data_IF_910868178761
#
_entry.id   IF_910868178761
#
_cell.length_a   1.000
_cell.length_b   1.000
_cell.length_c   1.000
_cell.angle_alpha   90.00
_cell.angle_beta   90.00
_cell.angle_gamma   90.00
#
_symmetry.space_group_name_H-M   'P 1'
#
loop_
_entity.id
_entity.type
_entity.pdbx_description
1 polymer ?
#
# COMPACT_ATOMS: atom_id res chain seq x y z
N UNK A 1 2.30 -19.54 15.71
CA UNK A 1 1.31 -17.97 15.58
C UNK A 1 0.83 -17.53 16.42
N UNK A 2 1.28 -16.61 16.83
CA UNK A 2 0.63 -15.66 18.18
C UNK A 2 -0.95 -15.23 17.64
N UNK A 3 -1.96 -15.44 18.04
CA UNK A 3 -3.10 -14.67 17.39
C UNK A 3 -3.09 -13.24 17.82
N UNK A 4 -3.74 -12.55 17.25
CA UNK A 4 -3.76 -10.86 17.69
C UNK A 4 -5.14 -10.44 18.30
N UNK A 5 -5.98 -11.96 18.32
CA UNK A 5 -7.10 -11.73 19.20
C UNK A 5 -6.32 -12.49 20.12
N UNK A 6 -5.10 -12.29 21.33
CA UNK A 6 -4.43 -12.57 22.42
C UNK A 6 -5.66 -12.29 23.63
N UNK A 7 -5.23 -12.68 25.23
CA UNK A 7 -5.78 -12.41 26.13
C UNK A 7 -4.71 -11.40 26.35
N UNK A 8 -3.10 -11.12 26.11
CA UNK A 8 -2.79 -9.94 26.38
C UNK A 8 -3.48 -8.29 25.91
N UNK A 9 -4.18 -8.29 24.67
CA UNK A 9 -5.04 -7.40 24.15
C UNK A 9 -6.59 -6.78 25.38
N UNK A 10 -7.08 -8.13 25.27
CA UNK A 10 -7.91 -7.53 26.12
C UNK A 10 -7.77 -7.01 27.09
N UNK A 11 -6.59 -7.97 28.43
CA UNK A 11 -6.19 -7.01 29.27
C UNK A 11 -5.52 -5.65 29.10
N UNK A 12 -4.93 -4.72 28.03
CA UNK A 12 -4.83 -4.11 27.49
C UNK A 12 -5.85 -3.09 27.32
N UNK A 13 -6.90 -3.84 26.80
CA UNK A 13 -8.30 -2.98 26.74
C UNK A 13 -8.88 -2.77 27.94
N UNK A 14 -8.84 -3.62 28.69
CA UNK A 14 -9.27 -3.42 30.06
C UNK A 14 -8.68 -2.36 30.68
N UNK A 15 -7.51 -2.57 31.24
CA UNK A 15 -6.78 -1.47 31.31
C UNK A 15 -7.01 0.12 31.22
N UNK A 16 -6.77 0.42 29.98
CA UNK A 16 -7.01 1.73 29.26
C UNK A 16 -8.82 1.88 29.36
N UNK A 17 -9.23 1.16 29.85
CA UNK A 17 -10.71 1.18 29.81
C UNK A 17 -10.47 1.98 31.65
N UNK A 18 -10.34 1.10 32.66
CA UNK A 18 -10.04 1.66 34.03
C UNK A 18 -9.34 3.40 34.02
N UNK A 19 -8.49 3.40 33.09
CA UNK A 19 -7.58 4.43 33.20
C UNK A 19 -8.25 5.62 32.80
N UNK A 20 -9.22 5.48 31.70
CA UNK A 20 -10.67 6.57 31.86
C UNK A 20 -11.33 6.83 32.70
N UNK A 21 -11.74 5.73 33.61
CA UNK A 21 -12.37 6.44 34.56
C UNK A 21 -11.53 6.68 35.65
N UNK A 22 -10.55 6.84 35.33
CA UNK A 22 -8.86 7.75 36.32
C UNK A 22 -8.89 6.79 38.01
N UNK A 23 -8.58 4.89 37.43
CA UNK A 23 -8.66 4.16 37.60
C UNK A 23 -6.99 3.32 37.17
N UNK A 24 -5.80 3.56 37.81
CA UNK A 24 -4.76 3.65 37.61
C UNK A 24 -4.12 1.90 38.36
N UNK A 25 -4.53 0.57 37.67
CA UNK A 25 -4.66 -0.66 37.92
C UNK A 25 -3.98 -1.21 36.64
N UNK A 26 -2.33 -1.02 36.50
CA UNK A 26 -1.76 -1.69 35.53
C UNK A 26 -1.30 -3.11 35.29
N UNK A 27 -1.26 -3.84 33.96
CA UNK A 27 -1.45 -5.54 34.04
C UNK A 27 0.74 -5.22 34.40
N UNK A 28 0.60 -6.43 35.70
CA UNK A 28 1.83 -7.07 36.07
C UNK A 28 2.38 -8.07 35.23
N UNK A 29 3.73 -8.11 35.07
CA UNK A 29 4.57 -9.21 33.82
C UNK A 29 3.78 -10.70 34.30
N UNK A 30 3.53 -11.30 35.43
CA UNK A 30 3.18 -12.38 35.98
C UNK A 30 1.56 -12.97 35.30
N UNK A 31 0.53 -11.17 34.76
CA UNK A 31 -0.36 -11.75 34.36
C UNK A 31 -0.20 -11.96 32.51
N UNK A 32 -0.46 -13.21 32.48
CA UNK A 32 -0.44 -13.65 31.08
C UNK A 32 -1.77 -13.68 30.51
N UNK A 33 -2.85 -13.97 31.93
CA UNK A 33 -4.20 -14.75 31.51
C UNK A 33 -5.30 -13.62 32.23
N UNK A 34 -6.25 -13.53 31.28
CA UNK A 34 -7.52 -12.24 31.41
C UNK A 34 -7.92 -12.61 32.88
N UNK A 35 -8.33 -13.73 32.86
CA UNK A 35 -9.34 -13.87 34.37
C UNK A 35 -8.42 -13.42 35.44
N UNK A 36 -7.11 -13.61 35.43
CA UNK A 36 -6.46 -13.60 36.80
C UNK A 36 -6.28 -11.91 36.69
N UNK A 37 -6.18 -11.40 35.75
CA UNK A 37 -6.03 -9.59 35.67
C UNK A 37 -7.63 -8.90 36.24
N UNK A 38 -8.67 -9.37 35.90
CA UNK A 38 -9.80 -9.25 36.08
C UNK A 38 -10.18 -9.83 37.51
N UNK A 39 -9.61 -10.67 37.87
CA UNK A 39 -9.48 -11.09 39.73
C UNK A 39 -8.98 -9.65 40.33
N UNK A 40 -7.84 -9.83 39.65
CA UNK A 40 -7.37 -8.49 40.37
C UNK A 40 -8.22 -7.02 40.52
N UNK A 41 -8.29 -7.04 39.50
CA UNK A 41 -9.26 -5.51 39.21
C UNK A 41 -9.85 -5.41 40.30
N UNK A 42 -10.76 -6.50 39.49
CA UNK A 42 -12.33 -6.56 40.97
C UNK A 42 -12.04 -6.52 42.27
N UNK A 43 -10.56 -7.37 43.19
CA UNK A 43 -10.39 -7.18 44.26
C UNK A 43 -10.24 -5.64 44.76
N UNK A 44 -9.38 -5.25 43.57
CA UNK A 44 -8.89 -3.79 44.27
C UNK A 44 -9.77 -2.53 43.97
N UNK A 45 -10.87 -2.66 42.98
CA UNK A 45 -12.37 -2.00 43.19
C UNK A 45 -12.64 -1.95 43.89
N UNK A 46 -13.25 -2.95 44.88
CA UNK A 46 -14.29 -3.68 46.05
C UNK A 46 -13.41 -2.94 47.00
N UNK A 47 -12.09 -3.51 47.62
CA UNK A 47 -11.25 -2.87 48.00
C UNK A 47 -10.92 -1.30 48.31
N UNK A 48 -11.03 -0.52 47.56
CA UNK A 48 -11.36 0.78 47.29
C UNK A 48 -12.11 1.40 47.45
N UNK A 49 -13.36 0.84 48.07
CA UNK A 49 -15.08 1.37 47.67
C UNK A 49 -15.59 2.30 46.75
N UNK A 50 -14.85 1.75 45.30
CA UNK A 50 -15.10 2.61 44.34
C UNK A 50 -16.43 2.34 43.49
N UNK A 51 -16.86 1.24 44.18
CA UNK A 51 -18.58 0.71 43.41
C UNK A 51 -18.60 -0.51 44.58
N UNK A 52 -20.14 -1.18 44.15
CA UNK A 52 -20.49 -1.72 44.38
C UNK A 52 -20.31 -3.28 43.50
N UNK A 53 -20.76 -4.48 44.19
CA UNK A 53 -20.46 -5.55 43.66
C UNK A 53 -20.92 -5.90 42.27
N UNK A 54 -22.13 -5.77 41.94
CA UNK A 54 -22.90 -5.34 41.04
C UNK A 54 -22.54 -4.15 40.00
N UNK A 55 -21.85 -3.12 40.23
CA UNK A 55 -21.45 -2.18 39.22
C UNK A 55 -19.89 -2.88 38.94
N UNK A 56 -19.02 -3.57 39.18
CA UNK A 56 -17.75 -3.88 38.95
C UNK A 56 -17.81 -4.72 37.91
N UNK A 57 -18.90 -5.67 38.72
CA UNK A 57 -19.34 -7.16 37.96
C UNK A 57 -19.89 -6.46 36.33
N UNK A 58 -20.96 -5.27 36.43
CA UNK A 58 -21.75 -4.90 35.19
C UNK A 58 -20.04 -4.22 34.58
N UNK A 59 -19.34 -3.68 35.04
CA UNK A 59 -18.06 -2.98 34.42
C UNK A 59 -17.45 -3.78 33.84
N UNK A 60 -16.95 -4.75 33.90
CA UNK A 60 -16.32 -5.73 33.61
C UNK A 60 -17.01 -6.73 32.67
N UNK A 61 -17.91 -6.83 32.75
CA UNK A 61 -18.50 -7.48 31.65
C UNK A 61 -19.52 -6.99 30.16
N UNK A 62 -19.47 -5.53 30.76
CA UNK A 62 -19.57 -4.64 29.40
C UNK A 62 -18.48 -3.89 28.62
N UNK A 63 -17.04 -4.20 29.47
CA UNK A 63 -15.94 -3.85 28.99
C UNK A 63 -15.34 -5.02 28.29
N UNK A 64 -16.02 -6.83 28.67
CA UNK A 64 -15.37 -7.59 27.44
C UNK A 64 -16.56 -7.49 26.61
N UNK A 65 -17.92 -6.85 26.04
CA UNK A 65 -18.66 -7.04 25.23
C UNK A 65 -18.21 -5.53 24.34
N UNK A 66 -17.52 -4.63 24.58
CA UNK A 66 -16.98 -3.69 24.05
C UNK A 66 -15.73 -3.91 23.61
N UNK A 67 -15.25 -4.93 24.22
CA UNK A 67 -13.25 -5.33 23.42
C UNK A 67 -14.14 -6.00 22.49
N UNK A 68 -14.96 -7.00 21.90
CA UNK A 68 -15.47 -7.86 21.32
C UNK A 68 -16.11 -7.08 20.00
N UNK A 69 -16.49 -5.67 20.17
CA UNK A 69 -16.77 -5.07 19.19
C UNK A 69 -15.81 -3.90 18.81
N UNK A 70 -14.72 -4.11 19.42
CA UNK A 70 -13.47 -2.48 19.26
C UNK A 70 -12.33 -3.05 19.00
N UNK A 71 -12.23 -4.18 18.81
CA UNK A 71 -10.84 -5.34 18.65
C UNK A 71 -10.86 -5.92 17.09
N UNK A 72 -10.31 -5.44 16.43
CA UNK A 72 -10.06 -6.21 15.34
C UNK A 72 -9.78 -7.49 15.24
N UNK A 73 -10.13 -8.62 14.05
CA UNK A 73 -9.98 -10.58 14.55
C UNK A 73 -9.08 -10.30 13.34
N UNK A 74 -8.13 -11.51 13.38
CA UNK A 74 -7.13 -11.71 12.35
C UNK A 74 -7.62 -11.85 11.34
N UNK A 75 -8.82 -12.55 10.64
CA UNK A 75 -9.16 -12.28 9.25
C UNK A 75 -9.56 -10.57 8.85
N UNK A 76 -9.56 -9.90 9.86
CA UNK A 76 -10.24 -8.52 9.46
C UNK A 76 -9.02 -7.94 9.28
N UNK A 77 -7.59 -8.19 10.03
CA UNK A 77 -6.20 -7.73 9.21
C UNK A 77 -5.70 -8.57 8.23
N UNK A 78 -5.76 -9.44 7.79
CA UNK A 78 -5.48 -10.88 6.56
C UNK A 78 -5.01 -10.07 5.28
N UNK A 79 -5.78 -8.69 4.82
CA UNK A 79 -5.68 -8.26 3.90
C UNK A 79 -4.15 -7.24 3.90
N UNK A 80 -3.96 -6.85 4.86
CA UNK A 80 -2.34 -6.37 4.91
C UNK A 80 -1.52 -6.85 5.79
N UNK A 81 -1.97 -8.18 6.10
CA UNK A 81 -0.47 -9.14 6.75
C UNK A 81 -0.06 -10.33 5.38
N UNK A 82 -0.76 -10.35 4.69
CA UNK A 82 -0.82 -11.45 3.39
C UNK A 82 0.30 -10.10 2.25
N UNK A 83 -0.60 -9.38 2.20
CA UNK A 83 -0.20 -8.30 0.94
C UNK A 83 1.13 -7.59 1.21
N UNK A 84 1.85 -7.42 0.87
CA UNK A 84 2.83 -6.65 1.06
C UNK A 84 2.98 -5.24 0.83
N UNK A 85 1.93 -4.91 -0.39
CA UNK A 85 1.36 -3.34 -0.91
C UNK A 85 0.76 -3.14 -0.40
N UNK A 86 -0.63 -3.69 0.50
CA UNK A 86 -1.49 -3.01 1.43
C UNK A 86 -0.68 -2.82 2.57
N UNK A 87 0.52 -3.57 3.04
CA UNK A 87 0.87 -2.93 4.45
C UNK A 87 1.76 -1.76 4.31
N UNK A 88 2.22 -1.53 2.86
CA UNK A 88 3.23 -0.30 2.83
C UNK A 88 1.83 0.70 2.54
N UNK A 89 0.99 0.78 1.86
CA UNK A 89 0.37 1.57 1.60
C UNK A 89 -0.28 2.30 3.03
N UNK A 90 -0.98 1.24 3.68
CA UNK A 90 -1.82 1.38 5.10
C UNK A 90 -0.47 2.21 6.36
N UNK A 91 0.31 1.28 6.02
CA UNK A 91 1.25 2.91 6.58
C UNK A 91 1.71 4.08 6.18
N UNK A 92 2.06 4.15 5.14
CA UNK A 92 2.12 5.73 4.04
C UNK A 92 0.78 6.68 4.58
N UNK A 93 -0.60 5.78 4.24
CA UNK A 93 -1.36 6.48 4.60
C UNK A 93 -2.06 7.46 5.84
N UNK A 94 -1.77 6.19 6.97
CA UNK A 94 -1.92 6.32 8.56
C UNK A 94 -0.41 7.44 8.78
N UNK A 95 0.59 7.29 8.06
CA UNK A 95 1.28 8.38 8.53
C UNK A 95 1.51 9.84 7.74
N UNK A 96 0.99 9.86 6.74
CA UNK A 96 0.39 11.68 6.42
C UNK A 96 -0.82 12.10 6.81
N UNK A 97 -1.99 11.18 7.17
CA UNK A 97 -2.91 12.09 7.88
C UNK A 97 -2.32 12.45 9.57
N UNK A 98 -1.19 12.19 9.92
CA UNK A 98 -0.57 12.54 11.11
C UNK A 98 0.08 13.78 10.34
N UNK A 99 0.47 14.08 8.89
CA UNK A 99 1.25 15.20 8.64
C UNK A 99 0.53 16.32 8.47
N UNK A 100 -1.07 16.25 7.37
CA UNK A 100 -1.98 16.96 7.44
C UNK A 100 -2.42 17.81 8.70
N UNK A 101 -2.83 17.32 9.54
CA UNK A 101 -3.43 17.64 10.63
C UNK A 101 -3.14 19.06 11.08
N UNK A 102 -2.66 20.04 10.22
CA UNK A 102 -2.43 21.45 10.11
C UNK A 102 -3.29 22.05 9.23
N UNK A 103 -4.17 21.07 8.18
CA UNK A 103 -4.51 21.95 7.15
C UNK A 103 -5.56 20.81 6.87
N UNK A 104 -7.41 21.39 7.36
CA UNK A 104 -8.29 20.40 7.52
C UNK A 104 -8.57 19.41 8.26
N UNK A 105 -10.30 18.95 8.64
CA UNK A 105 -10.52 17.96 9.59
C UNK A 105 -10.46 16.49 8.68
N UNK A 106 -9.51 15.69 8.47
CA UNK A 106 -9.80 14.55 8.30
C UNK A 106 -10.23 13.49 9.38
N UNK A 107 -11.20 13.38 9.67
CA UNK A 107 -11.58 12.57 11.02
C UNK A 107 -11.18 11.53 11.26
N UNK A 108 -10.07 10.89 10.37
CA UNK A 108 -10.06 9.70 10.17
C UNK A 108 -8.18 9.07 10.36
N UNK A 109 -7.90 9.93 11.52
CA UNK A 109 -6.56 8.98 12.23
C UNK A 109 -6.74 7.92 12.70
N UNK A 110 -5.52 6.90 13.40
CA UNK A 110 -6.04 6.16 14.01
C UNK A 110 -6.62 7.18 15.47
N UNK A 111 -7.12 7.41 16.19
CA UNK A 111 -7.49 8.17 17.35
C UNK A 111 -6.26 8.28 17.80
N UNK A 112 -5.89 9.47 17.88
CA UNK A 112 -5.05 9.93 19.14
C UNK A 112 -5.24 10.62 21.01
N UNK A 113 -4.33 9.58 21.80
CA UNK A 113 -4.56 9.62 23.29
C UNK A 113 -3.58 11.47 22.64
N UNK A 114 -4.57 12.48 23.66
CA UNK A 114 -4.15 13.47 23.40
C UNK A 114 -3.40 13.57 25.34
N UNK A 115 -1.78 13.04 25.65
CA UNK A 115 -1.28 13.52 27.18
C UNK A 115 -0.42 12.17 27.59
N UNK A 116 -0.02 11.46 26.62
CA UNK A 116 1.13 10.55 26.85
C UNK A 116 2.66 10.78 26.14
N UNK A 117 3.91 11.75 26.69
CA UNK A 117 4.92 12.41 26.00
C UNK A 117 5.94 11.12 25.78
N UNK A 118 5.46 10.03 25.91
CA UNK A 118 6.17 8.51 25.75
C UNK A 118 5.70 7.84 24.80
N UNK A 119 4.57 8.10 24.26
CA UNK A 119 3.86 7.11 23.53
C UNK A 119 3.75 7.85 21.97
N UNK A 120 3.38 9.23 22.34
CA UNK A 120 3.20 10.01 21.68
C UNK A 120 4.00 10.98 20.80
N UNK A 121 5.12 10.37 20.74
CA UNK A 121 6.03 10.99 19.17
C UNK A 121 5.05 10.90 17.94
N UNK A 122 5.25 11.73 17.20
CA UNK A 122 4.38 11.87 16.12
C UNK A 122 5.71 11.65 15.27
N UNK A 123 5.87 9.76 14.91
CA UNK A 123 7.04 9.41 14.38
C UNK A 123 6.28 9.65 12.94
N UNK A 124 6.68 10.89 12.15
CA UNK A 124 6.44 10.77 10.73
C UNK A 124 7.56 9.68 10.00
N UNK A 125 7.12 8.53 9.83
CA UNK A 125 7.97 7.20 9.33
C UNK A 125 8.61 7.68 8.23
N UNK A 126 7.77 8.48 7.30
CA UNK A 126 8.74 8.51 6.11
C UNK A 126 9.94 7.99 5.80
N UNK A 127 11.45 8.21 6.11
CA UNK A 127 12.34 7.09 5.60
C UNK A 127 12.90 6.04 6.73
N UNK A 128 12.43 5.73 8.03
CA UNK A 128 12.04 4.95 8.53
C UNK A 128 11.05 3.72 8.92
N UNK A 129 10.70 4.17 7.65
CA UNK A 129 9.51 2.78 7.29
C UNK A 129 10.14 1.55 7.23
N UNK A 130 9.66 0.46 7.98
CA UNK A 130 10.58 -0.67 8.02
C UNK A 130 10.30 -1.70 6.65
N UNK A 131 11.89 -1.81 6.10
CA UNK A 131 11.66 -1.80 4.62
C UNK A 131 11.40 -3.52 4.07
N UNK A 132 10.91 -4.08 5.21
CA UNK A 132 10.30 -5.62 4.98
C UNK A 132 9.16 -5.86 5.68
N UNK A 133 7.93 -6.26 4.65
CA UNK A 133 6.59 -7.06 4.93
C UNK A 133 6.44 -7.39 6.43
N UNK A 134 6.93 -8.67 7.04
CA UNK A 134 7.08 -8.52 8.27
C UNK A 134 7.16 -7.81 9.18
N UNK A 135 8.17 -6.79 9.22
CA UNK A 135 8.48 -5.75 10.34
C UNK A 135 7.20 -4.71 9.99
N UNK A 136 7.12 -4.14 8.80
CA UNK A 136 5.76 -3.39 8.41
C UNK A 136 4.31 -4.38 8.94
N UNK A 137 4.50 -4.97 9.49
CA UNK A 137 3.09 -6.14 9.77
C UNK A 137 2.95 -5.85 11.17
N UNK A 138 4.20 -6.34 12.33
CA UNK A 138 4.98 -6.47 13.31
C UNK A 138 4.45 -4.38 13.79
N UNK A 139 4.68 -3.51 13.13
CA UNK A 139 4.35 -1.77 13.30
C UNK A 139 3.20 -1.84 13.62
N UNK A 140 2.76 -2.09 12.50
CA UNK A 140 0.61 -1.91 11.90
C UNK A 140 0.01 -2.37 13.30
N UNK A 141 0.36 -3.79 13.38
CA UNK A 141 -0.18 -4.38 14.87
C UNK A 141 -0.07 -3.71 15.70
N UNK A 142 0.92 -3.19 16.31
CA UNK A 142 1.49 -2.67 17.73
C UNK A 142 0.87 -1.07 17.71
N UNK A 143 0.80 -0.33 16.38
CA UNK A 143 -0.25 0.91 16.22
C UNK A 143 -1.70 0.54 16.59
N UNK A 144 -2.34 -0.92 15.86
CA UNK A 144 -3.51 -0.77 15.69
C UNK A 144 -3.88 -1.37 17.41
N UNK A 145 -2.98 -1.95 18.14
CA UNK A 145 -3.23 -2.41 19.55
C UNK A 145 -3.46 -1.25 20.57
N UNK A 146 -2.65 -0.09 20.28
CA UNK A 146 -2.12 0.97 20.98
C UNK A 146 -3.63 1.81 21.04
N UNK A 147 -4.14 1.84 19.76
CA UNK A 147 -5.42 2.63 19.30
C UNK A 147 -6.52 1.89 19.80
N UNK A 148 -6.78 1.04 20.02
CA UNK A 148 -8.05 -0.03 20.82
C UNK A 148 -8.80 1.17 21.68
N UNK A 149 -7.66 1.18 22.64
CA UNK A 149 -8.09 2.13 23.86
C UNK A 149 -9.19 3.50 23.37
N UNK A 150 -9.33 4.17 22.26
CA UNK A 150 -9.81 5.24 21.80
C UNK A 150 -11.17 5.32 21.43
N UNK A 151 -11.60 3.52 20.56
CA UNK A 151 -12.50 2.93 20.26
C UNK A 151 -12.79 3.62 18.77
N UNK A 152 -13.52 2.90 18.01
CA UNK A 152 -13.60 3.08 16.48
C UNK A 152 -12.63 2.37 15.64
N UNK A 153 -11.59 1.54 16.63
CA UNK A 153 -10.13 0.86 15.71
C UNK A 153 -11.03 -0.17 14.81
N UNK A 154 -11.56 -0.82 15.28
CA UNK A 154 -11.91 -1.95 14.22
C UNK A 154 -12.74 -1.52 13.09
N UNK A 155 -13.87 -0.38 13.45
CA UNK A 155 -14.40 0.08 12.19
C UNK A 155 -13.81 1.09 11.12
N UNK A 156 -12.50 1.38 11.99
CA UNK A 156 -11.32 2.34 11.02
C UNK A 156 -11.08 1.59 10.13
N UNK A 157 -10.33 0.19 10.69
CA UNK A 157 -9.44 -0.96 9.99
C UNK A 157 -10.08 -1.59 8.62
N UNK A 158 -11.70 -1.51 8.97
CA UNK A 158 -12.32 -2.02 8.21
C UNK A 158 -12.72 -1.21 6.68
N UNK A 159 -12.87 0.43 7.51
CA UNK A 159 -12.83 1.32 6.72
C UNK A 159 -11.61 1.27 5.36
N UNK A 160 -10.48 1.32 5.80
CA UNK A 160 -9.59 0.79 4.91
C UNK A 160 -8.98 -0.10 4.04
N UNK A 161 -9.84 -1.12 4.50
CA UNK A 161 -10.10 -2.31 4.30
C UNK A 161 -10.02 -2.41 3.00
N UNK A 162 -11.64 -1.68 2.80
CA UNK A 162 -12.44 -1.75 2.34
C UNK A 162 -11.75 -0.64 0.97
N UNK A 163 -11.65 0.51 1.78
CA UNK A 163 -10.84 1.27 0.45
C UNK A 163 -9.87 0.92 -0.47
N UNK A 164 -8.70 0.11 0.05
CA UNK A 164 -8.05 -0.29 -0.12
C UNK A 164 -8.44 -2.10 -1.16
N UNK A 165 -9.67 -2.47 -0.93
CA UNK A 165 -10.44 -3.29 -2.00
C UNK A 165 -11.08 -2.50 -3.27
N UNK A 166 -11.00 -1.33 -3.11
CA UNK A 166 -12.03 -0.39 -4.08
C UNK A 166 -10.82 0.24 -5.12
N UNK A 167 -9.25 0.53 -4.48
CA UNK A 167 -7.93 1.10 -5.08
C UNK A 167 -7.72 0.16 -5.91
N UNK A 168 -7.52 -1.29 -4.99
CA UNK A 168 -6.86 -3.09 -6.29
C UNK A 168 -7.84 -3.33 -6.82
N UNK A 169 -9.53 -3.45 -6.94
CA UNK A 169 -10.12 -4.07 -7.80
C UNK A 169 -10.75 -3.09 -9.33
N UNK A 170 -10.71 -1.57 -8.48
CA UNK A 170 -11.22 -0.74 -9.95
C UNK A 170 -10.14 0.26 -10.83
N UNK A 171 -8.95 0.12 -9.53
CA UNK A 171 -8.01 1.43 -9.76
C UNK A 171 -6.82 0.68 -10.33
N UNK A 172 -6.49 -0.28 -10.32
CA UNK A 172 -5.63 -0.93 -10.36
C UNK A 172 -4.81 -0.59 -11.57
N UNK A 173 -4.12 0.24 -11.91
CA UNK A 173 -3.15 0.60 -12.95
C UNK A 173 -2.06 -0.15 -13.54
N UNK A 174 -1.49 -1.02 -12.41
CA UNK A 174 -0.48 -1.57 -12.29
C UNK A 174 -0.24 -3.22 -12.77
N UNK A 175 -1.45 -3.55 -12.91
CA UNK A 175 -1.39 -5.26 -13.24
C UNK A 175 -0.82 -5.88 -14.21
N UNK A 176 -0.38 -4.89 -15.37
CA UNK A 176 0.53 -5.94 -15.91
C UNK A 176 1.86 -5.54 -16.36
N UNK A 177 2.53 -4.55 -14.97
CA UNK A 177 3.81 -4.27 -14.70
C UNK A 177 4.49 -5.76 -13.99
N UNK A 178 5.79 -5.74 -14.45
CA UNK A 178 6.33 -7.69 -13.73
C UNK A 178 5.16 -8.93 -14.50
N UNK A 179 4.60 -8.56 -15.33
CA UNK A 179 4.05 -10.07 -16.24
C UNK A 179 5.02 -9.97 -17.06
N UNK A 180 4.57 -11.32 -17.91
CA UNK A 180 4.65 -12.14 -19.06
C UNK A 180 4.96 -10.86 -20.56
N UNK A 181 5.35 -10.07 -20.10
CA UNK A 181 5.13 -8.94 -21.15
C UNK A 181 6.60 -8.09 -20.76
N UNK A 182 7.40 -8.69 -19.83
CA UNK A 182 9.14 -8.34 -19.42
C UNK A 182 8.86 -6.79 -18.87
N UNK A 183 7.74 -5.79 -18.66
CA UNK A 183 8.16 -4.98 -18.35
C UNK A 183 8.33 -4.61 -16.83
N UNK A 184 9.68 -4.17 -16.47
CA UNK A 184 10.15 -4.33 -14.93
C UNK A 184 10.06 -3.11 -14.13
N UNK A 185 9.85 -3.67 -12.91
CA UNK A 185 9.59 -2.77 -11.76
C UNK A 185 10.40 -1.19 -12.03
N UNK A 186 11.51 -1.77 -11.89
CA UNK A 186 12.80 -0.47 -11.89
C UNK A 186 11.66 0.69 -13.14
N UNK A 187 11.45 0.11 -14.22
CA UNK A 187 11.01 1.18 -15.60
C UNK A 187 9.47 1.65 -15.06
N UNK A 188 8.81 1.07 -13.81
CA UNK A 188 7.69 1.89 -13.21
C UNK A 188 7.96 2.37 -11.88
N UNK A 189 8.96 2.51 -11.31
CA UNK A 189 9.93 3.22 -10.15
C UNK A 189 10.01 4.65 -11.19
N UNK A 190 10.77 4.19 -12.21
CA UNK A 190 11.76 5.44 -12.79
C UNK A 190 10.19 6.32 -13.41
N UNK A 191 9.03 5.98 -14.17
CA UNK A 191 8.34 6.62 -14.96
C UNK A 191 7.51 6.84 -13.38
N UNK A 192 7.26 6.85 -12.21
CA UNK A 192 6.68 7.16 -11.12
C UNK A 192 7.19 8.46 -10.92
N UNK A 193 8.80 8.56 -10.75
CA UNK A 193 9.60 9.67 -10.34
C UNK A 193 9.98 10.46 -11.55
N UNK A 194 10.40 10.09 -13.02
CA UNK A 194 9.75 11.15 -13.26
C UNK A 194 8.18 12.16 -13.81
N UNK A 195 7.27 11.79 -13.11
CA UNK A 195 6.25 12.41 -13.42
C UNK A 195 5.53 12.86 -11.91
N UNK A 196 6.50 12.51 -10.60
CA UNK A 196 6.19 13.31 -9.20
C UNK A 196 5.16 12.82 -9.05
N UNK A 197 4.80 11.42 -9.16
CA UNK A 197 3.89 10.55 -8.36
C UNK A 197 4.85 10.11 -7.10
N UNK A 198 5.63 10.11 -7.11
CA UNK A 198 6.59 9.56 -5.96
C UNK A 198 6.39 9.96 -4.64
N UNK A 199 6.19 9.10 -3.61
CA UNK A 199 6.24 9.59 -2.40
C UNK A 199 7.84 9.93 -1.72
N UNK A 200 8.15 11.23 -2.00
CA UNK A 200 9.77 11.86 -1.68
C UNK A 200 10.15 11.70 -0.35
N UNK A 201 9.77 11.28 0.47
CA UNK A 201 9.79 11.24 1.86
C UNK A 201 10.11 9.63 2.32
N UNK A 202 9.73 8.91 1.66
CA UNK A 202 9.51 7.81 1.79
C UNK A 202 10.45 6.52 1.26
N UNK A 203 10.96 5.57 1.49
CA UNK A 203 11.76 5.18 1.38
C UNK A 203 11.64 3.38 1.01
N UNK A 204 12.35 2.90 -0.24
CA UNK A 204 11.84 1.56 -0.24
C UNK A 204 13.02 0.71 -0.56
N UNK A 205 12.73 -0.81 0.01
CA UNK A 205 13.76 -1.38 -0.14
C UNK A 205 14.23 -1.82 -1.55
N UNK A 206 15.56 -2.38 -1.95
CA UNK A 206 15.67 -2.81 -3.44
C UNK A 206 14.92 -4.25 -3.79
N UNK A 207 14.38 -5.31 -3.06
CA UNK A 207 13.74 -5.98 -3.39
C UNK A 207 12.64 -5.72 -4.19
N UNK A 208 12.36 -6.56 -5.49
CA UNK A 208 10.97 -6.41 -5.96
C UNK A 208 9.78 -6.28 -6.05
N UNK A 209 9.69 -6.98 -4.08
CA UNK A 209 8.23 -6.52 -3.91
C UNK A 209 8.50 -5.67 -3.10
N UNK A 210 8.86 -4.84 -2.48
CA UNK A 210 9.43 -3.37 -1.70
C UNK A 210 9.04 -2.61 -2.63
N UNK A 211 9.84 -2.33 -3.46
CA UNK A 211 9.55 -1.87 -5.15
C UNK A 211 8.02 -1.31 -5.66
N UNK A 212 8.17 -2.82 -5.33
CA UNK A 212 6.18 -3.03 -6.17
C UNK A 212 5.33 -2.23 -4.93
N UNK A 213 5.35 -2.62 -3.96
CA UNK A 213 4.69 -1.99 -2.63
C UNK A 213 4.85 -0.37 -2.54
N UNK A 214 5.94 -0.04 -2.80
CA UNK A 214 6.37 1.31 -2.52
C UNK A 214 5.37 1.82 -3.99
N UNK A 215 5.57 1.62 -4.81
CA UNK A 215 4.98 2.16 -6.23
C UNK A 215 3.23 2.40 -6.36
N UNK A 216 2.45 1.02 -5.52
CA UNK A 216 1.43 0.97 -5.47
C UNK A 216 1.16 1.99 -4.27
N UNK A 217 1.61 2.03 -3.34
CA UNK A 217 1.46 2.79 -1.99
C UNK A 217 1.89 4.62 -2.76
N UNK A 218 2.36 4.96 -3.62
CA UNK A 218 3.16 6.28 -4.02
C UNK A 218 1.90 6.58 -4.92
N UNK A 219 1.42 5.43 -6.18
CA UNK A 219 0.21 6.06 -6.67
C UNK A 219 -1.08 6.47 -6.25
N UNK A 220 -1.06 5.53 -5.64
CA UNK A 220 -2.89 5.56 -4.53
C UNK A 220 -3.04 6.42 -3.99
N UNK A 221 -1.83 7.04 -3.22
CA UNK A 221 -2.09 8.01 -2.04
C UNK A 221 -1.74 9.29 -3.08
N UNK A 222 -1.22 9.28 -4.39
CA UNK A 222 -1.17 10.39 -6.00
C UNK A 222 -2.58 10.36 -5.68
N UNK A 223 -3.26 9.31 -6.02
CA UNK A 223 -4.98 9.48 -6.79
C UNK A 223 -5.76 10.45 -5.72
N UNK A 224 -5.24 9.64 -4.64
CA UNK A 224 -6.70 10.13 -3.30
C UNK A 224 -6.19 11.89 -2.84
N UNK A 225 -4.87 12.47 -3.14
CA UNK A 225 -4.55 13.57 -3.17
C UNK A 225 -5.91 14.77 -3.36
N UNK A 226 -6.30 15.59 -2.75
CA UNK A 226 -7.56 16.64 -2.85
C UNK A 226 -7.19 17.81 -4.11
N UNK A 227 -5.75 18.28 -3.48
CA UNK A 227 -5.69 19.49 -4.57
C UNK A 227 -5.30 18.67 -5.88
N UNK A 228 -5.96 17.74 -6.32
CA UNK A 228 -5.42 17.20 -8.18
C UNK A 228 -6.83 17.08 -8.31
N UNK A 229 -7.25 17.37 -9.59
CA UNK A 229 -8.54 17.86 -10.50
C UNK A 229 -8.20 16.20 -11.23
N UNK A 230 -9.38 15.66 -11.25
CA UNK A 230 -10.01 14.45 -11.78
C UNK A 230 -9.04 14.57 -13.53
N UNK A 231 -9.19 15.60 -14.05
CA UNK A 231 -8.86 15.20 -15.18
C UNK A 231 -7.21 15.46 -15.66
N UNK A 232 -6.38 15.60 -14.42
CA UNK A 232 -4.75 15.59 -14.12
C UNK A 232 -4.62 13.92 -13.55
N UNK A 233 -5.82 13.73 -13.32
CA UNK A 233 -5.55 11.90 -12.58
C UNK A 233 -6.07 10.98 -14.21
N UNK A 234 -7.03 11.40 -15.31
CA UNK A 234 -7.36 10.89 -16.39
C UNK A 234 -5.91 11.03 -17.18
N UNK A 235 -5.25 12.52 -17.29
CA UNK A 235 -4.46 12.58 -18.16
C UNK A 235 -3.16 11.70 -17.75
N UNK A 236 -2.68 11.34 -16.76
CA UNK A 236 -1.83 10.66 -16.35
C UNK A 236 -1.84 9.10 -16.77
N UNK A 237 -3.15 8.51 -16.49
CA UNK A 237 -3.78 7.19 -16.56
C UNK A 237 -3.57 6.72 -17.85
N UNK A 238 -3.92 7.95 -18.86
CA UNK A 238 -4.14 8.30 -20.21
C UNK A 238 -2.28 7.87 -20.88
N UNK A 239 -1.83 8.85 -20.03
CA UNK A 239 -0.01 8.66 -20.22
C UNK A 239 0.62 7.32 -20.40
N UNK A 240 0.43 6.93 -18.91
CA UNK A 240 0.86 5.96 -18.34
C UNK A 240 0.07 4.42 -19.02
N UNK A 241 -0.76 4.50 -19.74
CA UNK A 241 -1.44 3.20 -20.29
C UNK A 241 -0.34 3.02 -21.70
N UNK A 242 -0.42 4.75 -22.37
CA UNK A 242 0.45 4.89 -23.57
C UNK A 242 2.08 4.08 -23.60
N UNK A 243 2.97 4.62 -22.77
CA UNK A 243 3.93 5.24 -22.06
C UNK A 243 4.41 2.91 -22.16
N UNK A 244 3.45 1.93 -21.13
CA UNK A 244 3.04 1.00 -20.63
C UNK A 244 3.34 0.32 -22.01
N UNK A 245 2.35 0.63 -23.44
CA UNK A 245 1.97 -0.53 -24.32
C UNK A 245 3.13 0.12 -25.21
N UNK A 246 3.93 0.71 -25.14
CA UNK A 246 5.07 1.26 -26.10
C UNK A 246 5.96 0.49 -25.32
N UNK A 247 6.36 1.15 -24.29
CA UNK A 247 7.75 -0.52 -23.53
C UNK A 247 7.30 -1.72 -23.40
N UNK A 248 6.10 -2.16 -23.43
CA UNK A 248 5.89 -4.14 -23.82
C UNK A 248 6.32 -4.20 -25.17
N UNK A 249 6.06 -3.54 -26.39
CA UNK A 249 6.34 -3.47 -27.46
C UNK A 249 7.88 -3.49 -27.52
N UNK A 250 8.35 -2.60 -26.74
CA UNK A 250 10.19 -2.66 -27.02
C UNK A 250 10.33 -3.76 -26.74
N UNK A 251 10.20 -4.27 -25.56
CA UNK A 251 10.67 -5.46 -25.01
C UNK A 251 10.14 -6.91 -26.02
N UNK A 252 8.95 -7.03 -25.79
CA UNK A 252 8.65 -7.66 -27.53
C UNK A 252 9.45 -8.03 -28.24
N UNK A 253 10.10 -6.68 -28.80
CA UNK A 253 11.12 -6.60 -29.70
C UNK A 253 12.62 -6.84 -29.31
N UNK A 254 12.73 -6.62 -28.04
CA UNK A 254 14.18 -7.05 -27.67
C UNK A 254 14.07 -8.53 -27.62
N UNK A 255 13.09 -9.37 -26.96
CA UNK A 255 13.07 -10.93 -27.24
C UNK A 255 13.04 -11.93 -28.41
N UNK A 256 12.52 -11.03 -29.36
CA UNK A 256 12.25 -11.46 -30.71
C UNK A 256 13.55 -11.33 -31.32
N UNK A 257 14.80 -10.71 -30.98
CA UNK A 257 16.00 -10.27 -32.01
C UNK A 257 16.08 -8.87 -32.57
N UNK A 258 14.36 -8.56 -32.91
CA UNK A 258 14.17 -7.50 -33.62
C UNK A 258 15.42 -6.24 -33.39
N UNK A 259 16.17 -5.98 -34.29
CA UNK A 259 17.08 -4.33 -34.12
C UNK A 259 16.16 -3.40 -34.67
N UNK A 260 15.66 -2.42 -34.08
CA UNK A 260 15.23 -1.25 -34.90
C UNK A 260 16.55 -0.31 -35.28
N UNK A 261 16.27 0.23 -36.54
CA UNK A 261 17.44 0.74 -37.25
C UNK A 261 16.69 2.25 -37.99
N UNK A 262 17.41 3.20 -37.14
CA UNK A 262 17.63 4.82 -37.85
C UNK A 262 18.07 4.69 -38.91
N UNK A 263 17.65 4.83 -40.15
CA UNK A 263 18.16 5.28 -41.30
C UNK A 263 17.34 6.44 -41.87
N UNK A 264 18.48 7.07 -42.30
CA UNK A 264 18.07 8.84 -43.11
C UNK A 264 18.05 8.24 -44.77
N UNK A 265 16.90 8.64 -45.33
CA UNK A 265 16.54 8.30 -46.82
C UNK A 265 16.03 9.43 -47.60
N UNK A 266 16.64 9.14 -48.60
CA UNK A 266 15.46 10.44 -49.73
C UNK A 266 14.06 10.35 -49.42
N UNK A 267 13.31 11.82 -49.61
CA UNK A 267 11.67 11.30 -49.21
C UNK A 267 11.50 10.38 -50.63
N UNK A 268 12.12 10.61 -51.56
CA UNK A 268 11.47 10.22 -52.96
C UNK A 268 11.72 8.41 -52.32
N UNK A 269 12.85 7.93 -51.81
CA UNK A 269 12.39 6.58 -51.32
C UNK A 269 11.56 6.46 -50.47
N UNK A 270 11.44 7.05 -49.43
CA UNK A 270 10.23 6.93 -48.51
C UNK A 270 8.66 7.15 -49.60
N UNK A 271 8.96 7.35 -50.53
CA UNK A 271 7.29 7.64 -50.65
C UNK A 271 6.98 6.44 -51.59
N UNK A 272 8.10 5.69 -52.36
CA UNK A 272 7.84 4.58 -52.73
C UNK A 272 7.78 3.08 -52.16
N UNK A 273 8.78 3.45 -50.49
CA UNK A 273 8.63 2.79 -49.64
C UNK A 273 6.80 2.47 -49.07
N UNK A 274 6.62 3.54 -49.14
CA UNK A 274 4.93 3.43 -48.54
C UNK A 274 4.05 2.97 -49.36
N UNK A 275 4.55 3.28 -50.13
CA UNK A 275 3.27 3.31 -51.54
C UNK A 275 3.12 1.79 -51.68
N UNK A 276 4.68 1.20 -51.67
CA UNK A 276 4.63 -0.71 -51.83
C UNK A 276 4.10 -0.84 -50.67
N UNK A 277 3.89 -0.53 -49.68
CA UNK A 277 3.61 -0.78 -48.13
C UNK A 277 2.06 -1.17 -48.28
N UNK A 278 1.52 0.05 -48.86
CA UNK A 278 -0.22 0.01 -48.84
C UNK A 278 -0.50 -0.76 -49.87
N UNK A 279 0.12 -0.99 -51.56
CA UNK A 279 -0.13 -2.21 -52.03
C UNK A 279 -0.28 -3.58 -51.38
N UNK A 280 0.79 -3.95 -50.89
CA UNK A 280 1.22 -5.07 -50.44
C UNK A 280 0.88 -5.49 -48.65
N UNK A 281 -0.29 -4.73 -48.10
CA UNK A 281 -0.46 -4.21 -47.15
C UNK A 281 0.57 -4.91 -45.99
N UNK A 282 2.11 -4.67 -46.15
CA UNK A 282 2.90 -5.29 -45.30
C UNK A 282 3.55 -3.87 -45.02
N UNK A 283 4.12 -3.94 -43.74
CA UNK A 283 5.30 -3.16 -42.94
C UNK A 283 6.54 -2.47 -44.32
N UNK A 284 6.67 -1.01 -43.78
CA UNK A 284 7.98 -0.17 -44.19
C UNK A 284 9.25 -0.93 -44.05
N UNK A 285 9.11 -1.54 -42.75
CA UNK A 285 9.89 -2.23 -42.46
C UNK A 285 10.22 -3.77 -43.49
N UNK A 286 9.10 -4.47 -43.83
CA UNK A 286 9.34 -6.01 -44.17
C UNK A 286 9.35 -5.56 -45.79
N UNK A 287 9.26 -4.06 -46.53
CA UNK A 287 9.47 -3.91 -47.90
C UNK A 287 11.24 -3.73 -47.71
N UNK A 288 11.57 -2.98 -47.00
CA UNK A 288 13.05 -2.95 -46.72
C UNK A 288 13.67 -4.08 -46.78
N UNK A 289 13.48 -5.36 -45.25
CA UNK A 289 13.86 -6.67 -45.15
C UNK A 289 13.56 -7.41 -46.86
N UNK A 290 12.79 -7.45 -47.89
CA UNK A 290 12.37 -7.73 -48.95
C UNK A 290 13.03 -7.54 -49.64
N UNK A 291 13.54 -5.90 -49.87
CA UNK A 291 14.33 -5.40 -50.45
C UNK A 291 16.29 -5.73 -50.20
N UNK A 292 16.54 -5.73 -49.28
CA UNK A 292 17.89 -6.17 -48.58
C UNK A 292 18.04 -7.77 -49.23
N UNK A 293 16.79 -8.41 -48.91
CA UNK A 293 17.37 -9.99 -48.87
C UNK A 293 17.32 -10.24 -50.76
N UNK A 294 16.39 -9.69 -51.62
CA UNK A 294 16.95 -9.43 -52.78
C UNK A 294 18.00 -9.15 -53.30
N UNK A 295 18.73 -7.82 -52.60
CA UNK A 295 20.20 -7.07 -52.86
C UNK A 295 21.19 -8.85 -52.42
N UNK A 296 20.79 -9.06 -51.58
CA UNK A 296 21.79 -9.69 -51.08
C UNK A 296 21.87 -11.49 -51.97
N UNK A 297 20.84 -11.47 -52.31
CA UNK A 297 20.44 -13.11 -53.32
C UNK A 297 21.25 -12.67 -54.80
N UNK A 298 20.89 -11.35 -55.40
CA UNK A 298 21.64 -10.72 -56.19
C UNK A 298 23.24 -11.19 -56.72
N UNK A 299 23.67 -10.58 -55.16
CA UNK A 299 25.26 -10.78 -55.03
C UNK A 299 25.80 -11.88 -54.90
N UNK A 300 24.99 -12.72 -54.30
CA UNK A 300 25.34 -14.05 -53.69
C UNK A 300 25.79 -14.79 -55.22
N UNK A 301 24.75 -14.70 -56.06
CA UNK A 301 24.90 -15.47 -57.32
C UNK A 301 25.22 -14.25 -58.20
N UNK A 302 26.35 -13.63 -58.90
CA UNK A 302 26.53 -12.29 -59.87
C UNK A 302 26.78 -13.07 -60.68
N UNK A 303 25.85 -13.19 -61.86
CA UNK A 303 26.34 -13.17 -63.35
C UNK A 303 27.56 -12.44 -64.08
#
# INVERSE_FOLDING_TARGET
MVSFYDERNLILFLYFKLKKFEVDIPPESSEANLANYEKRVRNLLLSGNKGSEREVDTFINNTRVEAKKEIPCEDELEWFTTDSRASYWLLCKTDQDHVTSGYAPYTNTFPIQVGNSLLNEPFTLGFDIPPVHNLRVRLIKDKVVKSISEGNTRQYILKLHNEWNELITKKNLFSDVNGKAGVTIDWLLNYLQENNVTLQRYRHAEGTEEKIAYCYASYFIWREDFFRTEAERELFIRKFKSALSTQKSREKKRADKNKALNVIISQETHDKLRDISVREGISNARVIEYAIHLAWRQKLNPR
#
